data_IF_289410080304
#
_entry.id   IF_289410080304
#
_cell.length_a   1.000
_cell.length_b   1.000
_cell.length_c   1.000
_cell.angle_alpha   90.00
_cell.angle_beta   90.00
_cell.angle_gamma   90.00
#
_symmetry.space_group_name_H-M   'P 1'
#
loop_
_entity.id
_entity.type
_entity.pdbx_description
1 polymer ?
#
# COMPACT_ATOMS: atom_id res chain seq x y z
N UNK A 1 4.20 22.47 -3.05
CA UNK A 1 4.97 21.11 -4.11
C UNK A 1 4.35 20.09 -3.50
N UNK A 2 4.61 19.11 -2.53
CA UNK A 2 3.73 18.02 -2.28
C UNK A 2 2.00 17.71 -2.77
N UNK A 3 1.95 18.79 -2.46
CA UNK A 3 0.13 18.42 -2.64
C UNK A 3 0.21 17.72 -4.63
N UNK A 4 1.32 18.70 -5.47
CA UNK A 4 1.54 18.38 -6.58
C UNK A 4 2.60 17.28 -7.00
N UNK A 5 3.58 17.19 -6.28
CA UNK A 5 4.70 15.92 -6.47
C UNK A 5 4.04 15.06 -6.04
N UNK A 6 3.65 14.79 -5.37
CA UNK A 6 3.05 13.59 -4.74
C UNK A 6 1.85 12.35 -5.64
N UNK A 7 1.01 13.44 -5.93
CA UNK A 7 0.40 12.61 -7.42
C UNK A 7 1.11 12.05 -8.83
N UNK A 8 1.98 13.42 -9.20
CA UNK A 8 3.05 12.88 -10.61
C UNK A 8 3.72 12.02 -10.19
N UNK A 9 4.50 12.03 -8.50
CA UNK A 9 5.92 10.51 -8.65
C UNK A 9 4.61 9.77 -8.45
N UNK A 10 3.67 9.17 -8.08
CA UNK A 10 3.00 7.91 -8.44
C UNK A 10 2.40 7.51 -9.73
N UNK A 11 1.87 8.96 -10.31
CA UNK A 11 1.90 7.99 -12.08
C UNK A 11 3.35 8.02 -12.50
N UNK A 12 3.87 9.03 -12.17
CA UNK A 12 5.48 8.55 -12.61
C UNK A 12 6.14 7.29 -12.39
N UNK A 13 5.71 6.68 -11.08
CA UNK A 13 6.56 5.81 -11.17
C UNK A 13 5.67 4.45 -11.94
N UNK A 14 4.24 4.46 -11.52
CA UNK A 14 3.06 3.38 -12.60
C UNK A 14 3.55 3.59 -14.06
N UNK A 15 3.52 4.66 -14.56
CA UNK A 15 4.24 4.84 -15.93
C UNK A 15 5.58 4.21 -16.39
N UNK A 16 6.30 4.21 -15.63
CA UNK A 16 7.60 3.59 -15.92
C UNK A 16 7.53 1.53 -15.66
N UNK A 17 7.05 1.59 -14.44
CA UNK A 17 6.58 0.20 -14.42
C UNK A 17 5.41 -0.51 -14.55
N UNK A 18 4.92 0.58 -15.57
CA UNK A 18 3.81 -0.12 -16.42
C UNK A 18 2.90 -0.60 -16.39
N UNK A 19 2.18 0.98 -15.52
CA UNK A 19 0.92 -0.07 -14.67
C UNK A 19 0.05 1.52 -14.97
N UNK A 20 -1.30 1.92 -15.41
CA UNK A 20 -1.66 3.01 -15.42
C UNK A 20 -2.39 3.27 -14.17
N UNK A 21 -2.05 4.83 -13.46
CA UNK A 21 -3.11 5.28 -12.68
C UNK A 21 -3.53 5.96 -12.96
N UNK A 22 -5.48 5.50 -12.87
CA UNK A 22 -7.00 5.66 -13.43
C UNK A 22 -7.26 6.64 -12.18
N UNK A 23 -6.70 6.48 -10.83
CA UNK A 23 -7.92 6.56 -9.56
C UNK A 23 -7.23 7.01 -8.78
N UNK A 24 -7.44 7.59 -7.47
CA UNK A 24 -6.37 8.32 -6.46
C UNK A 24 -7.15 8.93 -5.51
N UNK A 25 -6.64 8.77 -4.35
CA UNK A 25 -7.18 10.76 -3.48
C UNK A 25 -5.96 11.07 -3.36
N UNK A 26 -5.68 12.64 -3.10
CA UNK A 26 -4.66 12.53 -2.07
C UNK A 26 -4.86 14.17 -1.74
N UNK A 27 -4.90 14.27 -0.05
CA UNK A 27 -5.90 15.40 0.57
C UNK A 27 -5.01 16.07 2.00
N UNK A 28 -4.60 16.79 1.71
CA UNK A 28 -4.57 18.09 2.77
C UNK A 28 -5.86 18.58 3.53
N UNK A 29 -5.83 19.01 5.02
CA UNK A 29 -6.73 20.04 5.63
C UNK A 29 -5.73 20.58 6.47
N UNK A 30 -6.48 21.96 7.29
CA UNK A 30 -6.44 22.72 8.13
C UNK A 30 -7.43 23.29 8.45
N UNK A 31 -7.93 23.35 9.69
CA UNK A 31 -9.12 23.95 10.23
C UNK A 31 -9.09 24.45 11.42
N UNK A 32 -9.09 24.76 11.84
CA UNK A 32 -9.69 25.24 13.74
C UNK A 32 -11.07 24.87 14.04
N UNK A 33 -10.90 24.05 15.16
CA UNK A 33 -12.61 23.87 15.68
C UNK A 33 -12.69 23.70 17.01
N UNK A 34 -13.62 23.69 17.91
CA UNK A 34 -13.36 24.34 19.31
C UNK A 34 -12.05 24.52 19.95
N UNK A 35 -11.76 25.69 19.49
CA UNK A 35 -9.97 26.44 19.81
C UNK A 35 -8.90 24.97 19.38
N UNK A 36 -8.91 23.92 18.61
CA UNK A 36 -8.52 23.05 18.63
C UNK A 36 -7.83 23.12 16.63
N UNK A 37 -6.85 23.13 16.69
CA UNK A 37 -6.39 22.73 15.59
C UNK A 37 -6.19 21.46 14.88
N UNK A 38 -7.05 20.87 13.94
CA UNK A 38 -7.58 19.79 13.55
C UNK A 38 -6.56 19.83 11.70
N UNK A 39 -6.07 18.62 11.96
CA UNK A 39 -5.36 18.67 10.17
C UNK A 39 -4.91 17.03 9.66
N UNK A 40 -4.55 17.35 8.34
CA UNK A 40 -3.83 16.67 8.06
C UNK A 40 -2.30 17.18 7.66
N UNK A 41 -1.45 17.37 8.53
CA UNK A 41 -0.16 18.00 8.13
C UNK A 41 0.96 16.76 7.19
N UNK A 42 0.61 15.75 7.64
CA UNK A 42 0.69 14.67 6.76
C UNK A 42 -0.06 14.32 5.49
N UNK A 43 0.15 14.49 4.01
CA UNK A 43 -0.92 14.81 3.60
C UNK A 43 -1.62 13.24 3.61
N UNK A 44 -2.90 12.95 3.05
CA UNK A 44 -3.52 11.47 2.66
C UNK A 44 -3.66 11.27 1.58
N UNK A 45 -3.32 10.01 1.55
CA UNK A 45 -3.21 9.24 -0.08
C UNK A 45 -3.53 8.02 0.20
N UNK A 46 -4.65 7.76 -0.50
CA UNK A 46 -5.37 6.70 -0.83
C UNK A 46 -4.70 5.97 -1.94
N UNK A 47 -3.94 4.67 -2.18
CA UNK A 47 -3.94 4.23 -3.25
C UNK A 47 -4.18 2.65 -2.70
N UNK A 48 -4.02 2.33 -3.92
CA UNK A 48 -4.79 0.76 -4.30
C UNK A 48 -4.57 0.58 -6.12
N UNK A 49 -5.36 -0.84 -5.82
CA UNK A 49 -5.14 -1.70 -7.64
C UNK A 49 -5.70 -2.46 -7.55
N UNK A 50 -6.13 -3.09 -8.83
CA UNK A 50 -7.34 -4.31 -8.94
C UNK A 50 -6.31 -5.40 -9.82
N UNK A 51 -6.32 -6.78 -9.43
CA UNK A 51 -5.87 -7.73 -10.28
C UNK A 51 -6.64 -8.83 -10.28
N UNK A 52 -6.39 -10.12 -11.12
CA UNK A 52 -6.62 -11.38 -10.56
C UNK A 52 -5.38 -12.52 -10.23
N UNK A 53 -6.10 -13.31 -9.87
CA UNK A 53 -4.92 -14.65 -9.74
C UNK A 53 -5.80 -15.53 -9.94
N UNK A 54 -5.11 -16.43 -10.02
CA UNK A 54 -5.57 -18.14 -10.77
C UNK A 54 -6.14 -18.82 -9.13
N UNK A 55 -7.39 -19.69 -9.07
CA UNK A 55 -7.65 -19.68 -8.01
C UNK A 55 -6.68 -20.49 -7.08
N UNK A 56 -5.92 -21.62 -7.68
CA UNK A 56 -4.89 -22.64 -7.37
C UNK A 56 -4.07 -21.50 -6.31
N UNK A 57 -3.91 -20.31 -6.27
CA UNK A 57 -2.64 -19.39 -6.12
C UNK A 57 -3.25 -18.37 -4.89
N UNK A 58 -4.99 -18.47 -4.64
CA UNK A 58 -5.17 -17.70 -3.60
C UNK A 58 -4.79 -18.07 -2.26
N UNK A 59 -4.80 -19.81 -1.98
CA UNK A 59 -4.32 -20.13 -0.74
C UNK A 59 -3.06 -20.26 -0.32
N UNK A 60 -2.12 -19.89 0.53
CA UNK A 60 -0.88 -19.74 0.85
C UNK A 60 -0.59 -21.54 1.03
N UNK A 61 0.64 -22.46 0.14
CA UNK A 61 0.49 -23.83 -0.06
C UNK A 61 1.77 -23.51 1.37
N UNK A 62 1.52 -24.99 1.91
CA UNK A 62 2.29 -25.16 3.47
C UNK A 62 3.89 -24.88 2.72
N UNK A 63 4.49 -24.19 3.67
CA UNK A 63 6.08 -24.18 3.62
C UNK A 63 6.63 -25.21 4.49
N UNK A 64 7.67 -26.72 3.62
CA UNK A 64 7.79 -27.77 4.46
C UNK A 64 9.22 -27.03 4.64
N UNK A 65 9.46 -27.92 5.76
CA UNK A 65 11.20 -28.09 6.76
C UNK A 65 12.08 -28.17 5.37
N UNK A 66 12.88 -27.53 5.41
CA UNK A 66 14.43 -27.47 4.39
C UNK A 66 13.93 -26.51 3.19
N UNK A 67 12.87 -26.10 3.03
CA UNK A 67 12.45 -24.74 1.76
C UNK A 67 13.11 -23.96 2.07
N UNK A 68 13.94 -23.51 0.68
CA UNK A 68 14.87 -22.43 0.92
C UNK A 68 13.93 -21.02 1.15
N UNK A 69 14.57 -20.12 1.44
CA UNK A 69 14.28 -19.06 1.77
C UNK A 69 14.63 -17.94 0.88
N UNK A 70 14.15 -17.09 0.17
CA UNK A 70 14.92 -16.82 -0.50
C UNK A 70 14.17 -14.62 -0.64
N UNK A 71 15.34 -13.64 -0.58
CA UNK A 71 14.94 -12.20 -1.47
C UNK A 71 15.20 -12.46 -2.42
N UNK A 72 14.23 -11.58 -3.31
CA UNK A 72 14.17 -11.29 -4.38
C UNK A 72 14.02 -9.68 -4.59
N UNK A 73 14.60 -9.45 -5.71
CA UNK A 73 14.56 -7.94 -5.86
C UNK A 73 15.78 -7.34 -5.54
N UNK A 74 15.54 -6.09 -5.16
CA UNK A 74 16.67 -4.86 -4.99
C UNK A 74 17.75 -4.95 -3.25
N UNK A 75 18.31 -4.59 -3.28
CA UNK A 75 19.60 -4.30 -1.77
C UNK A 75 18.73 -3.64 -0.76
N UNK A 76 19.01 -4.02 0.06
CA UNK A 76 18.83 -3.02 1.25
C UNK A 76 19.71 -2.09 1.32
N UNK A 77 19.35 -0.68 1.74
CA UNK A 77 19.83 0.72 1.73
C UNK A 77 19.61 1.14 3.03
N UNK A 78 20.13 2.68 3.79
CA UNK A 78 19.95 3.23 4.66
C UNK A 78 18.40 4.26 3.93
N UNK A 79 17.54 3.56 3.97
CA UNK A 79 16.24 3.72 3.61
C UNK A 79 15.02 3.29 4.33
N UNK A 80 14.14 4.00 4.77
CA UNK A 80 12.77 3.56 5.30
C UNK A 80 12.90 2.82 7.25
N UNK A 81 14.01 3.56 7.69
CA UNK A 81 14.55 3.10 8.84
C UNK A 81 13.85 3.82 10.15
N UNK A 82 12.57 4.11 10.10
CA UNK A 82 11.63 4.78 10.77
C UNK A 82 10.75 3.99 11.02
N UNK A 83 10.85 2.64 10.38
CA UNK A 83 9.68 2.40 10.17
C UNK A 83 8.16 2.36 9.48
N UNK A 84 7.22 2.15 9.80
CA UNK A 84 5.90 1.97 9.25
C UNK A 84 5.24 2.80 10.32
N UNK A 85 6.06 2.74 11.39
CA UNK A 85 5.54 3.76 12.60
C UNK A 85 5.67 5.17 12.26
N UNK A 86 6.85 5.15 11.42
CA UNK A 86 6.81 6.81 11.10
C UNK A 86 5.70 7.43 10.62
N UNK A 87 5.20 6.88 9.45
CA UNK A 87 3.80 7.50 9.38
C UNK A 87 2.64 7.91 10.53
N UNK A 88 2.70 6.82 11.23
CA UNK A 88 1.50 7.19 12.66
C UNK A 88 2.33 8.04 13.38
N UNK A 89 3.83 9.04 13.57
CA UNK A 89 4.34 9.50 14.43
C UNK A 89 3.40 11.02 14.34
N UNK A 90 3.23 11.62 15.21
CA UNK A 90 2.86 13.04 15.22
C UNK A 90 4.20 13.70 14.67
N UNK A 91 3.52 14.77 14.02
CA UNK A 91 4.89 15.44 12.93
C UNK A 91 5.61 16.19 13.95
N UNK A 92 6.88 16.40 13.88
CA UNK A 92 7.79 17.30 14.57
C UNK A 92 8.33 16.13 16.09
N UNK A 93 8.03 14.67 16.37
CA UNK A 93 8.06 14.24 17.29
C UNK A 93 8.92 13.03 16.96
N UNK A 94 9.75 13.22 16.21
CA UNK A 94 11.32 12.96 15.54
C UNK A 94 12.19 13.32 15.32
N UNK A 95 13.75 12.97 15.57
CA UNK A 95 14.89 13.80 15.10
C UNK A 95 15.07 14.03 13.38
N UNK A 96 15.41 14.96 13.09
CA UNK A 96 15.34 15.37 11.67
C UNK A 96 16.39 14.41 10.75
N UNK A 97 17.63 13.87 11.62
CA UNK A 97 17.76 12.75 10.69
C UNK A 97 17.17 11.46 10.57
N UNK A 98 16.59 11.20 11.55
CA UNK A 98 15.60 9.87 11.27
C UNK A 98 14.45 10.41 10.58
N UNK A 99 13.60 11.23 10.17
CA UNK A 99 13.07 11.51 9.16
C UNK A 99 13.53 11.34 8.10
N UNK A 100 14.74 12.07 8.01
CA UNK A 100 15.23 11.52 6.25
C UNK A 100 15.81 9.95 6.05
N UNK A 101 15.83 9.50 6.97
CA UNK A 101 16.54 8.32 7.10
C UNK A 101 14.82 7.19 6.93
N UNK A 102 14.27 7.97 7.00
CA UNK A 102 12.65 7.34 6.46
C UNK A 102 12.10 7.43 5.41
N UNK A 103 12.34 8.29 4.43
CA UNK A 103 12.66 8.39 3.15
C UNK A 103 12.54 6.93 2.29
N UNK A 104 11.42 6.84 1.70
CA UNK A 104 11.50 5.67 0.86
C UNK A 104 11.60 6.12 -0.39
N UNK A 105 12.04 5.56 -1.54
CA UNK A 105 12.74 5.46 -3.08
C UNK A 105 11.54 4.32 -3.60
N UNK A 106 10.88 4.84 -4.68
CA UNK A 106 10.94 3.57 -5.40
C UNK A 106 11.94 3.73 -6.78
N UNK A 107 12.04 2.43 -6.98
CA UNK A 107 12.69 1.93 -8.45
C UNK A 107 12.01 1.25 -9.29
N UNK A 108 11.23 1.69 -10.13
CA UNK A 108 10.05 0.65 -11.63
C UNK A 108 10.90 -0.14 -11.95
N UNK A 109 11.71 0.33 -12.92
CA UNK A 109 12.94 -1.10 -13.47
C UNK A 109 12.65 -2.18 -12.81
N UNK A 110 13.27 -1.94 -11.32
CA UNK A 110 13.29 -3.59 -10.08
C UNK A 110 12.23 -4.44 -10.00
N UNK A 111 11.63 -3.02 -10.19
CA UNK A 111 9.78 -3.75 -9.76
C UNK A 111 9.60 -4.74 -11.17
N UNK A 112 9.76 -3.92 -11.78
CA UNK A 112 9.31 -4.70 -13.14
C UNK A 112 9.98 -5.94 -13.66
N UNK A 113 11.29 -5.79 -13.15
CA UNK A 113 11.84 -7.22 -12.51
C UNK A 113 11.64 -8.55 -11.71
N UNK A 114 11.17 -7.91 -11.02
CA UNK A 114 11.02 -8.62 -10.22
C UNK A 114 9.20 -9.40 -10.59
N UNK A 115 8.46 -8.36 -11.31
CA UNK A 115 7.25 -8.71 -11.49
C UNK A 115 7.55 -10.13 -12.99
N UNK A 116 8.05 -9.94 -13.87
CA UNK A 116 7.97 -10.71 -14.68
C UNK A 116 8.92 -12.24 -14.25
N UNK A 117 9.69 -12.20 -12.75
CA UNK A 117 10.10 -13.68 -12.12
C UNK A 117 8.81 -13.86 -11.94
N UNK A 118 7.98 -13.37 -10.94
CA UNK A 118 7.00 -13.57 -10.75
C UNK A 118 5.95 -14.62 -11.42
N UNK A 119 5.81 -13.79 -13.00
CA UNK A 119 4.48 -13.99 -13.66
C UNK A 119 5.11 -14.83 -14.82
N UNK A 120 6.53 -15.57 -14.81
CA UNK A 120 7.34 -16.30 -15.67
C UNK A 120 7.42 -17.46 -14.49
N UNK A 121 7.12 -17.63 -12.95
CA UNK A 121 7.11 -18.58 -12.41
C UNK A 121 4.90 -19.35 -12.36
N UNK A 122 4.28 -17.96 -12.32
CA UNK A 122 3.30 -18.39 -12.50
C UNK A 122 2.72 -19.20 -14.04
N UNK A 123 3.37 -18.82 -14.51
CA UNK A 123 3.11 -19.18 -16.10
C UNK A 123 3.86 -20.69 -16.31
N UNK A 124 4.80 -21.29 -15.59
CA UNK A 124 4.87 -22.52 -15.04
C UNK A 124 3.90 -23.79 -15.11
N UNK A 125 2.46 -22.93 -14.64
CA UNK A 125 1.75 -23.71 -13.43
C UNK A 125 1.69 -24.45 -13.09
N UNK A 126 1.79 -25.87 -12.46
CA UNK A 126 1.77 -27.16 -11.97
C UNK A 126 3.47 -27.03 -11.49
N UNK A 127 4.40 -26.74 -12.57
CA UNK A 127 5.95 -26.33 -12.18
C UNK A 127 6.51 -25.57 -11.25
N UNK A 128 5.30 -24.60 -11.06
CA UNK A 128 5.87 -23.22 -10.43
C UNK A 128 6.77 -23.51 -9.12
N UNK A 129 8.03 -23.04 -9.79
CA UNK A 129 8.92 -23.48 -8.30
C UNK A 129 8.77 -22.53 -7.12
N UNK A 130 7.96 -21.99 -6.79
CA UNK A 130 7.52 -21.03 -5.76
C UNK A 130 6.64 -21.23 -4.98
N UNK A 131 6.75 -21.62 -3.87
CA UNK A 131 5.48 -22.44 -2.89
C UNK A 131 4.88 -21.53 -2.09
N UNK A 132 5.44 -20.19 -1.93
CA UNK A 132 5.06 -18.72 -1.27
C UNK A 132 5.50 -17.75 -1.73
N UNK A 133 4.79 -16.65 -1.30
CA UNK A 133 5.87 -15.45 -0.92
C UNK A 133 5.26 -14.05 -0.65
N UNK A 134 5.85 -13.06 0.03
CA UNK A 134 5.38 -12.01 0.40
C UNK A 134 6.10 -11.18 0.08
N UNK A 135 5.54 -9.82 0.14
CA UNK A 135 6.22 -8.31 -0.06
C UNK A 135 6.86 -8.09 1.20
N UNK A 136 7.63 -6.55 0.60
CA UNK A 136 8.51 -6.55 1.70
C UNK A 136 8.20 -4.86 1.62
N UNK A 137 7.04 -4.56 2.73
CA UNK A 137 7.03 -3.11 3.41
C UNK A 137 7.24 -2.78 4.61
N UNK A 138 6.16 -2.09 5.43
CA UNK A 138 6.29 -1.78 6.81
C UNK A 138 7.55 -2.88 7.55
N UNK A 139 8.78 -2.52 8.33
CA UNK A 139 8.97 -3.14 9.05
C UNK A 139 10.18 -4.21 8.14
N UNK A 140 10.14 -4.31 7.20
CA UNK A 140 11.57 -4.45 6.29
C UNK A 140 11.62 -5.94 6.34
N UNK A 141 12.32 -6.81 6.48
CA UNK A 141 12.65 -8.39 6.54
C UNK A 141 12.33 -8.60 7.75
N UNK A 142 11.79 -7.59 8.59
CA UNK A 142 11.65 -8.44 10.39
C UNK A 142 10.26 -8.25 10.38
N UNK A 143 9.48 -8.05 9.27
CA UNK A 143 8.31 -8.61 9.27
C UNK A 143 8.12 -9.76 7.81
N UNK A 144 7.79 -9.38 6.94
CA UNK A 144 7.95 -10.01 5.71
C UNK A 144 8.50 -11.49 6.03
N UNK A 145 9.67 -11.51 6.42
CA UNK A 145 10.42 -13.26 6.79
C UNK A 145 9.80 -13.97 7.95
N UNK A 146 9.44 -13.76 9.32
CA UNK A 146 8.36 -14.16 9.64
C UNK A 146 7.07 -14.61 9.73
N UNK A 147 6.43 -13.48 8.78
CA UNK A 147 5.03 -13.85 8.15
C UNK A 147 4.69 -15.07 6.81
N UNK A 148 6.04 -15.25 6.02
CA UNK A 148 6.13 -15.72 5.10
C UNK A 148 6.51 -18.05 6.01
N UNK A 149 7.23 -17.37 7.48
CA UNK A 149 7.59 -18.69 7.61
C UNK A 149 6.33 -18.99 9.19
N UNK A 150 5.61 -18.32 9.14
CA UNK A 150 4.57 -18.20 10.65
C UNK A 150 4.64 -19.58 11.04
N UNK A 151 3.92 -20.84 10.27
CA UNK A 151 3.44 -21.61 10.47
C UNK A 151 4.43 -23.11 10.79
N UNK A 152 6.03 -22.39 10.54
CA UNK A 152 7.13 -23.39 10.70
C UNK A 152 8.58 -23.28 11.77
N UNK A 153 8.45 -21.60 11.34
CA UNK A 153 9.86 -21.55 11.80
C UNK A 153 10.73 -21.20 10.73
N UNK A 154 11.81 -20.22 10.95
CA UNK A 154 12.77 -20.64 10.09
C UNK A 154 14.34 -19.97 10.26
N UNK A 155 15.17 -20.59 9.94
CA UNK A 155 16.83 -20.27 10.39
C UNK A 155 17.32 -18.95 9.20
N UNK A 156 17.89 -17.73 9.80
CA UNK A 156 18.39 -16.73 8.46
C UNK A 156 19.61 -16.28 8.50
N UNK A 157 20.15 -15.64 7.51
CA UNK A 157 21.61 -15.28 7.72
C UNK A 157 21.66 -14.48 7.04
N UNK A 158 21.90 -13.62 8.17
CA UNK A 158 21.93 -12.00 7.91
C UNK A 158 22.68 -11.21 6.77
N UNK A 159 24.09 -11.73 6.82
CA UNK A 159 25.17 -11.14 5.61
C UNK A 159 24.37 -12.00 3.93
N UNK A 160 23.99 -12.84 4.28
CA UNK A 160 23.32 -13.22 2.79
C UNK A 160 22.41 -12.24 2.23
N UNK A 161 21.50 -11.35 2.76
CA UNK A 161 20.44 -10.35 2.27
C UNK A 161 21.91 -9.68 1.97
N UNK A 162 20.88 -9.24 -0.03
CA UNK A 162 21.67 -7.90 -0.71
C UNK A 162 21.29 -6.95 0.09
N UNK A 163 22.70 -6.12 -0.20
CA UNK A 163 23.06 -4.81 0.64
C UNK A 163 24.23 -4.03 -0.20
N UNK A 164 23.79 -3.12 -0.40
CA UNK A 164 24.49 -1.83 -1.05
C UNK A 164 25.43 -1.35 -0.34
N UNK A 165 25.17 -1.20 0.58
CA UNK A 165 26.33 -0.63 1.98
C UNK A 165 27.19 -1.29 3.34
N UNK A 166 27.94 -1.53 2.79
CA UNK A 166 28.41 -2.72 3.87
C UNK A 166 28.68 -2.23 5.30
N UNK A 167 28.32 -1.10 5.45
CA UNK A 167 28.62 -0.07 6.47
C UNK A 167 27.48 -0.49 7.22
N UNK A 168 26.11 -0.75 7.07
CA UNK A 168 25.01 -1.43 7.77
C UNK A 168 25.04 -1.79 8.65
N UNK A 169 24.40 -1.64 10.20
CA UNK A 169 24.32 -2.38 11.14
C UNK A 169 23.41 -3.43 10.91
N UNK A 170 23.12 -4.55 11.52
CA UNK A 170 22.33 -5.86 11.77
C UNK A 170 20.87 -4.81 11.68
N UNK A 171 20.63 -4.31 12.57
CA UNK A 171 19.25 -4.08 12.48
C UNK A 171 18.95 -3.08 11.15
N UNK A 172 19.65 -2.29 10.49
CA UNK A 172 19.57 -1.70 9.56
C UNK A 172 19.32 -2.54 8.40
N UNK A 173 20.05 -3.59 8.48
CA UNK A 173 19.82 -4.37 7.48
C UNK A 173 18.53 -5.44 7.02
N UNK A 174 18.02 -5.71 8.36
CA UNK A 174 17.07 -6.46 8.84
C UNK A 174 15.60 -5.21 8.76
N UNK A 175 15.95 -4.03 9.35
CA UNK A 175 14.37 -3.80 9.47
C UNK A 175 14.36 -2.36 8.46
N UNK A 176 15.54 -2.40 7.73
CA UNK A 176 15.35 -1.09 6.78
C UNK A 176 13.91 -1.47 5.51
N UNK A 177 13.26 -0.59 4.66
CA UNK A 177 12.15 -0.41 4.35
C UNK A 177 11.89 -0.39 2.56
N UNK A 178 13.55 -0.60 2.48
CA UNK A 178 13.66 -0.41 0.87
C UNK A 178 12.90 -1.26 0.37
N UNK A 179 12.09 -0.25 -0.99
CA UNK A 179 10.86 -0.81 -1.88
C UNK A 179 11.72 -2.08 -2.49
N UNK A 180 10.67 -2.55 -3.38
CA UNK A 180 11.07 -3.87 -4.94
C UNK A 180 11.51 -4.97 -4.42
N UNK A 181 11.20 -5.42 -2.93
CA UNK A 181 11.84 -6.57 -2.31
C UNK A 181 10.40 -7.86 -2.27
N UNK A 182 10.73 -8.70 -2.64
CA UNK A 182 9.98 -10.38 -2.33
C UNK A 182 11.02 -11.11 -1.09
N UNK A 183 10.13 -11.81 -0.57
CA UNK A 183 10.84 -12.89 0.42
C UNK A 183 9.61 -13.64 -0.15
N UNK A 184 10.45 -15.18 -0.30
CA UNK A 184 9.71 -16.60 -0.87
C UNK A 184 10.30 -17.44 -0.51
N UNK A 185 9.58 -18.75 -0.21
CA UNK A 185 9.91 -20.07 -0.11
C UNK A 185 9.74 -20.95 -1.66
N UNK A 186 11.46 -21.49 -1.99
CA UNK A 186 11.79 -22.73 -3.00
C UNK A 186 11.83 -23.88 -2.24
N UNK A 187 11.40 -24.97 -2.85
CA UNK A 187 12.25 -26.49 -2.59
C UNK A 187 13.99 -26.43 -2.96
N UNK A 188 14.55 -27.10 -2.66
CA UNK A 188 16.21 -27.42 -2.91
C UNK A 188 16.33 -28.01 -4.36
N UNK A 189 15.25 -28.52 -4.69
CA UNK A 189 15.37 -29.18 -5.84
C UNK A 189 14.49 -28.64 -7.20
N UNK A 190 14.23 -27.33 -7.33
CA UNK A 190 13.23 -26.26 -8.26
C UNK A 190 14.09 -24.65 -7.79
N UNK A 191 15.19 -25.50 -7.28
CA UNK A 191 16.18 -23.82 -7.16
C UNK A 191 17.04 -23.17 -8.56
N UNK A 192 17.24 -24.03 -9.01
CA UNK A 192 18.55 -23.99 -10.63
C UNK A 192 17.06 -23.12 -11.72
N UNK A 193 15.78 -24.00 -11.59
CA UNK A 193 14.95 -23.54 -12.63
C UNK A 193 14.42 -22.11 -12.09
N UNK A 194 14.34 -22.09 -10.91
CA UNK A 194 14.42 -20.32 -10.21
C UNK A 194 15.08 -19.53 -10.55
N UNK A 195 16.58 -19.46 -10.54
CA UNK A 195 17.66 -18.67 -10.76
C UNK A 195 17.74 -18.69 -12.33
N UNK A 196 17.30 -19.58 -12.77
CA UNK A 196 17.68 -19.16 -14.25
C UNK A 196 16.49 -18.28 -15.17
N UNK A 197 15.57 -18.12 -14.20
CA UNK A 197 13.87 -17.14 -14.02
C UNK A 197 15.01 -15.59 -13.81
N UNK A 198 15.15 -15.76 -12.55
CA UNK A 198 15.88 -14.41 -12.21
C UNK A 198 16.97 -14.15 -12.87
N UNK A 199 18.11 -15.12 -13.58
CA UNK A 199 19.00 -14.13 -14.38
C UNK A 199 18.55 -13.75 -15.84
N UNK A 200 17.19 -14.75 -16.24
CA UNK A 200 17.10 -14.28 -17.50
C UNK A 200 16.27 -12.96 -17.36
N UNK A 201 15.63 -12.26 -16.36
CA UNK A 201 14.99 -11.35 -15.98
C UNK A 201 15.99 -10.26 -15.24
N UNK A 202 17.59 -10.29 -15.20
CA UNK A 202 17.96 -9.62 -14.83
C UNK A 202 17.25 -9.29 -12.46
N UNK A 203 16.91 -9.90 -12.30
CA UNK A 203 16.52 -9.75 -11.03
C UNK A 203 17.14 -10.34 -10.37
N UNK A 204 18.08 -9.52 -9.07
CA UNK A 204 18.68 -10.17 -8.26
C UNK A 204 17.89 -10.95 -7.17
N UNK A 205 18.64 -12.00 -6.68
CA UNK A 205 18.08 -13.11 -5.85
C UNK A 205 19.14 -13.51 -4.92
N UNK A 206 18.67 -13.79 -3.66
CA UNK A 206 19.66 -14.12 -2.42
C UNK A 206 18.67 -15.56 -1.72
N UNK A 207 19.51 -16.11 -1.82
CA UNK A 207 19.30 -17.66 -0.71
C UNK A 207 19.77 -16.60 0.62
N UNK A 208 18.75 -16.53 1.59
CA UNK A 208 18.51 -15.99 3.17
C UNK A 208 18.58 -16.85 4.20
N UNK A 209 18.00 -17.85 3.88
CA UNK A 209 17.20 -18.73 4.66
C UNK A 209 17.35 -20.03 4.63
N UNK A 210 16.48 -20.92 5.32
CA UNK A 210 15.94 -21.99 5.12
C UNK A 210 14.72 -21.86 6.08
N UNK A 211 13.50 -22.85 6.12
CA UNK A 211 12.26 -23.13 6.96
C UNK A 211 12.22 -24.40 7.64
N UNK A 212 11.95 -24.24 8.83
CA UNK A 212 12.23 -25.36 9.83
C UNK A 212 11.35 -25.73 10.06
N UNK A 213 10.84 -26.45 11.43
CA UNK A 213 9.51 -26.82 12.17
C UNK A 213 9.70 -26.98 13.49
N UNK A 214 10.83 -26.27 14.33
CA UNK A 214 10.43 -26.16 15.10
C UNK A 214 10.19 -25.29 15.88
N UNK A 215 9.38 -24.07 14.98
CA UNK A 215 8.67 -22.83 15.70
C UNK A 215 9.48 -21.50 15.99
N UNK A 216 10.70 -21.81 15.75
CA UNK A 216 11.94 -20.89 15.89
C UNK A 216 12.61 -19.78 15.11
N UNK A 217 12.22 -18.45 15.31
CA UNK A 217 12.78 -17.73 14.14
C UNK A 217 14.63 -17.19 14.86
N UNK A 218 15.34 -17.62 13.91
CA UNK A 218 16.21 -17.53 14.49
C UNK A 218 17.22 -16.76 13.12
N UNK A 219 17.84 -15.64 13.47
CA UNK A 219 18.70 -14.76 12.58
C UNK A 219 20.04 -14.52 13.33
N UNK A 220 21.12 -15.27 12.63
CA UNK A 220 22.45 -15.25 12.50
C UNK A 220 23.62 -14.20 11.70
N UNK A 221 24.08 -13.62 12.48
CA UNK A 221 25.45 -13.05 11.94
C UNK A 221 26.70 -13.20 12.02
N UNK A 222 27.04 -14.04 10.79
CA UNK A 222 28.37 -14.67 10.88
C UNK A 222 29.59 -13.37 10.80
N UNK A 223 29.55 -12.16 11.07
CA UNK A 223 30.30 -11.26 11.16
C UNK A 223 30.74 -10.82 12.31
N UNK A 224 29.35 -10.39 12.95
CA UNK A 224 29.66 -10.89 14.63
C UNK A 224 29.83 -11.46 15.66
N UNK A 225 29.73 -13.04 14.88
CA UNK A 225 29.18 -14.27 15.47
C UNK A 225 28.60 -14.66 16.48
N UNK A 226 27.30 -13.85 16.45
CA UNK A 226 26.08 -13.54 17.36
C UNK A 226 24.96 -14.45 16.57
N UNK A 227 23.53 -14.18 17.15
CA UNK A 227 22.55 -14.65 17.00
C UNK A 227 21.51 -13.50 17.52
N UNK A 228 21.80 -11.99 16.63
CA UNK A 228 20.91 -10.98 16.75
C UNK A 228 19.10 -11.46 17.24
N UNK A 229 18.46 -12.61 16.84
CA UNK A 229 17.20 -12.94 17.24
C UNK A 229 17.32 -14.54 17.49
N UNK A 230 16.72 -15.11 18.25
CA UNK A 230 16.75 -16.22 18.91
C UNK A 230 15.84 -16.81 19.61
N UNK A 231 13.93 -17.30 18.81
CA UNK A 231 13.14 -16.42 19.58
C UNK A 231 11.89 -17.32 19.18
N UNK A 232 11.10 -17.64 20.23
CA UNK A 232 10.26 -18.22 19.87
C UNK A 232 8.86 -17.46 18.51
N UNK A 233 8.60 -18.03 17.89
CA UNK A 233 7.42 -17.27 16.57
C UNK A 233 5.99 -17.25 17.36
N UNK A 234 5.83 -18.07 18.18
CA UNK A 234 4.62 -17.49 19.04
C UNK A 234 4.77 -16.07 20.18
N UNK A 235 6.34 -15.55 20.26
CA UNK A 235 6.33 -14.02 20.91
C UNK A 235 6.28 -13.19 20.09
N UNK A 236 6.09 -13.38 18.70
CA UNK A 236 6.04 -11.96 17.31
C UNK A 236 5.06 -12.31 16.97
N UNK A 237 4.19 -13.47 16.51
CA UNK A 237 3.01 -13.59 15.95
C UNK A 237 2.38 -14.09 16.70
N UNK A 238 1.95 -14.37 18.22
CA UNK A 238 1.11 -14.99 19.10
C UNK A 238 0.17 -14.11 19.14
N UNK A 239 -1.01 -14.27 19.91
CA UNK A 239 -2.08 -13.79 20.23
C UNK A 239 -1.99 -12.47 20.67
N UNK A 240 -2.25 -11.45 20.28
CA UNK A 240 -2.11 -10.14 21.54
C UNK A 240 -3.30 -10.30 21.96
N UNK A 241 -2.65 -9.99 23.53
CA UNK A 241 -4.50 -9.55 24.65
C UNK A 241 -5.29 -8.44 23.72
N UNK A 242 -7.08 -9.11 23.84
CA UNK A 242 -7.88 -7.92 23.75
C UNK A 242 -8.26 -6.66 23.85
N UNK A 243 -7.63 -5.56 23.28
CA UNK A 243 -7.93 -4.43 23.78
C UNK A 243 -9.39 -4.21 24.05
N UNK A 244 -9.93 -3.69 24.88
CA UNK A 244 -11.16 -3.20 25.76
C UNK A 244 -11.24 -1.42 25.31
N UNK A 245 -11.89 -1.19 24.54
CA UNK A 245 -11.90 0.41 24.62
C UNK A 245 -13.37 0.82 25.03
N UNK A 246 -13.37 1.17 26.00
CA UNK A 246 -14.25 2.17 26.56
C UNK A 246 -14.76 3.64 26.45
N UNK A 247 -15.58 3.75 25.70
CA UNK A 247 -15.47 5.45 25.05
C UNK A 247 -16.50 6.36 25.60
N UNK A 248 -16.55 7.45 25.68
CA UNK A 248 -17.96 8.25 25.60
C UNK A 248 -17.54 9.02 25.00
N UNK A 249 -19.25 9.53 24.17
CA UNK A 249 -19.39 10.33 22.94
C UNK A 249 -19.57 11.69 23.47
N UNK A 250 -18.92 12.78 23.03
CA UNK A 250 -18.98 14.13 23.49
C UNK A 250 -20.05 14.78 22.25
N UNK A 251 -20.78 15.34 23.11
CA UNK A 251 -22.24 15.92 22.04
C UNK A 251 -21.32 17.10 21.89
N UNK A 252 -21.50 17.78 20.95
CA UNK A 252 -21.35 18.46 20.18
C UNK A 252 -22.58 19.37 19.48
N UNK A 253 -22.24 20.56 19.67
CA UNK A 253 -23.57 21.52 19.31
C UNK A 253 -22.58 22.30 18.11
N UNK A 254 -22.79 22.54 16.54
CA UNK A 254 -22.50 23.10 15.82
C UNK A 254 -24.00 24.73 15.29
N UNK A 255 -23.24 25.73 15.12
CA UNK A 255 -24.28 26.63 15.00
C UNK A 255 -24.58 26.59 13.43
N UNK A 256 -26.06 26.72 13.06
CA UNK A 256 -26.89 26.84 12.03
C UNK A 256 -25.50 27.47 11.02
N UNK A 257 -25.51 27.16 10.08
CA UNK A 257 -25.15 27.94 8.74
C UNK A 257 -25.74 29.07 8.28
N UNK A 258 -25.28 30.57 8.07
CA UNK A 258 -26.08 31.60 7.74
C UNK A 258 -26.02 31.31 6.47
N UNK A 259 -27.01 31.30 5.38
CA UNK A 259 -27.36 30.91 3.66
C UNK A 259 -27.86 32.14 3.45
N UNK A 260 -28.26 33.17 3.92
CA UNK A 260 -29.21 34.44 4.27
C UNK A 260 -28.66 35.14 2.68
N UNK A 261 -27.24 34.99 2.83
CA UNK A 261 -26.08 36.26 2.08
C UNK A 261 -25.92 36.13 0.79
N UNK A 262 -25.98 34.17 1.00
CA UNK A 262 -25.27 33.48 0.08
C UNK A 262 -26.65 33.76 -1.71
N UNK A 263 -25.65 34.03 -2.38
CA UNK A 263 -26.08 34.02 -3.94
C UNK A 263 -25.22 32.51 -4.84
N UNK A 264 -26.28 32.10 -5.10
CA UNK A 264 -26.08 30.61 -5.98
C UNK A 264 -25.17 30.84 -7.26
N UNK A 265 -25.09 31.92 -7.81
CA UNK A 265 -23.82 31.77 -9.12
C UNK A 265 -22.66 31.82 -8.27
N UNK A 266 -22.49 33.00 -6.88
CA UNK A 266 -21.20 33.26 -6.49
C UNK A 266 -20.85 31.87 -5.55
N UNK A 267 -21.35 30.78 -5.00
CA UNK A 267 -21.28 29.82 -4.63
C UNK A 267 -20.92 28.75 -5.62
N UNK A 268 -21.42 28.92 -6.65
CA UNK A 268 -20.95 27.78 -7.89
C UNK A 268 -19.79 28.58 -8.11
N UNK A 269 -19.37 29.71 -8.58
CA UNK A 269 -17.70 29.75 -8.72
C UNK A 269 -16.97 29.63 -7.74
N UNK A 270 -17.21 30.13 -6.30
CA UNK A 270 -16.21 29.60 -5.46
C UNK A 270 -16.00 27.87 -5.35
N UNK A 271 -16.95 27.10 -5.31
CA UNK A 271 -16.76 25.77 -5.49
C UNK A 271 -15.80 25.12 -6.74
N UNK A 272 -16.27 26.10 -7.85
CA UNK A 272 -15.88 25.57 -9.22
C UNK A 272 -13.79 25.76 -8.84
N UNK A 273 -13.85 26.77 -8.13
CA UNK A 273 -12.72 27.16 -8.03
C UNK A 273 -11.66 26.48 -6.77
N UNK A 274 -12.73 25.90 -6.18
CA UNK A 274 -11.83 25.29 -4.65
C UNK A 274 -10.80 24.53 -5.35
N UNK A 275 -9.86 24.08 -4.27
CA UNK A 275 -8.51 23.16 -5.17
C UNK A 275 -9.01 21.67 -5.09
N UNK A 276 -10.03 21.60 -4.16
CA UNK A 276 -10.14 20.22 -3.77
C UNK A 276 -10.85 19.85 -5.15
N UNK A 277 -12.04 20.95 -6.01
CA UNK A 277 -13.17 20.64 -7.06
C UNK A 277 -12.69 21.09 -8.66
N UNK A 278 -11.92 21.90 -8.48
CA UNK A 278 -11.10 22.26 -9.42
C UNK A 278 -10.32 21.64 -10.69
N UNK A 279 -10.57 21.76 -11.94
CA UNK A 279 -9.87 20.64 -13.02
C UNK A 279 -8.50 19.96 -12.48
N UNK A 280 -7.96 18.92 -12.75
CA UNK A 280 -7.25 18.34 -12.36
C UNK A 280 -6.45 17.49 -13.54
N UNK A 281 -6.12 18.25 -14.70
CA UNK A 281 -6.61 17.52 -16.43
C UNK A 281 -5.12 17.48 -16.53
N UNK A 282 -4.46 18.55 -15.74
CA UNK A 282 -2.58 18.74 -15.61
C UNK A 282 -2.10 17.13 -15.15
N UNK A 283 -2.69 17.31 -13.96
CA UNK A 283 -2.66 15.55 -13.24
C UNK A 283 -2.66 13.89 -14.33
N UNK A 284 -3.84 14.14 -15.08
CA UNK A 284 -4.11 13.44 -16.05
C UNK A 284 -3.13 12.92 -16.92
N UNK A 285 -2.56 14.19 -17.94
CA UNK A 285 -1.92 14.29 -19.08
C UNK A 285 -0.19 14.32 -18.79
N UNK A 286 -0.21 14.47 -17.62
CA UNK A 286 1.55 14.46 -17.63
C UNK A 286 2.06 12.99 -17.85
N UNK A 287 1.15 11.62 -17.63
CA UNK A 287 1.83 10.63 -17.22
C UNK A 287 1.22 9.93 -18.52
N UNK A 288 1.04 8.55 -19.36
CA UNK A 288 0.23 7.71 -19.95
C UNK A 288 -0.36 7.12 -19.55
N UNK A 289 -1.69 7.43 -19.41
CA UNK A 289 -3.19 7.37 -18.71
C UNK A 289 -3.56 5.69 -19.39
N UNK A 290 -3.54 5.33 -20.94
CA UNK A 290 -3.21 4.39 -21.37
C UNK A 290 -2.38 3.37 -21.44
N UNK A 291 -1.51 2.81 -20.49
CA UNK A 291 -0.46 2.18 -20.59
C UNK A 291 -0.69 1.03 -20.31
N UNK A 292 -0.53 0.07 -20.68
CA UNK A 292 -0.72 -1.78 -21.04
C UNK A 292 -1.87 -1.60 -21.87
N UNK A 293 -2.32 -1.12 -22.36
CA UNK A 293 -3.84 -1.29 -23.45
C UNK A 293 -4.76 -1.74 -23.07
N UNK A 294 -4.88 -1.80 -21.80
CA UNK A 294 -6.13 -2.54 -21.07
C UNK A 294 -6.86 -1.89 -20.34
N UNK A 295 -6.85 -0.49 -20.39
CA UNK A 295 -7.59 0.65 -19.98
C UNK A 295 -9.07 0.85 -21.39
N UNK A 296 -10.28 0.93 -20.50
CA UNK A 296 -11.38 0.97 -21.77
C UNK A 296 -12.02 1.73 -21.01
N UNK A 297 -12.05 2.58 -20.00
CA UNK A 297 -12.09 4.04 -19.68
C UNK A 297 -11.46 4.31 -18.87
N UNK A 298 -10.76 5.48 -19.04
CA UNK A 298 -10.13 6.46 -18.52
C UNK A 298 -11.00 7.95 -17.70
N UNK A 299 -9.96 8.76 -17.36
CA UNK A 299 -10.72 9.67 -16.89
C UNK A 299 -11.32 10.88 -18.08
N UNK A 300 -10.90 10.67 -19.16
CA UNK A 300 -11.63 11.44 -20.50
C UNK A 300 -12.39 11.35 -20.34
N UNK A 301 -13.73 12.01 -20.84
CA UNK A 301 -14.81 11.28 -21.61
C UNK A 301 -15.02 12.24 -22.35
N UNK A 302 -16.25 11.57 -23.29
CA UNK A 302 -16.96 12.37 -24.54
C UNK A 302 -15.76 12.76 -25.92
N UNK A 303 -16.17 13.38 -26.90
CA UNK A 303 -15.25 13.74 -28.08
C UNK A 303 -14.81 14.83 -27.72
N UNK A 304 -15.22 15.38 -26.68
CA UNK A 304 -14.46 17.20 -25.78
C UNK A 304 -12.90 16.59 -25.14
N UNK A 305 -12.76 15.05 -24.60
CA UNK A 305 -12.02 14.82 -23.69
C UNK A 305 -11.81 15.76 -22.15
N UNK A 306 -13.12 15.78 -21.83
CA UNK A 306 -12.88 16.90 -20.56
C UNK A 306 -12.40 15.59 -19.39
N UNK A 307 -11.86 15.96 -18.48
CA UNK A 307 -11.52 14.64 -17.26
C UNK A 307 -12.36 14.95 -16.33
N UNK A 308 -13.67 14.49 -16.60
CA UNK A 308 -14.77 14.31 -15.82
C UNK A 308 -15.51 12.96 -14.97
N UNK A 309 -14.61 11.76 -15.19
CA UNK A 309 -14.62 10.44 -14.99
C UNK A 309 -14.51 10.70 -13.24
N UNK A 310 -15.33 9.95 -12.39
CA UNK A 310 -14.96 9.62 -11.07
C UNK A 310 -14.61 7.45 -11.13
N UNK A 311 -15.02 7.07 -12.43
CA UNK A 311 -14.95 5.95 -12.57
C UNK A 311 -13.48 5.73 -13.39
N UNK A 312 -12.61 4.41 -13.27
CA UNK A 312 -12.29 3.70 -14.30
C UNK A 312 -12.72 2.43 -14.16
N UNK A 313 -12.26 1.96 -15.83
CA UNK A 313 -12.73 0.08 -16.31
C UNK A 313 -11.43 0.06 -16.86
N UNK A 314 -11.30 -1.58 -15.95
CA UNK A 314 -10.02 -1.96 -17.16
C UNK A 314 -10.03 -3.47 -17.45
N UNK A 315 -10.01 -3.50 -18.87
CA UNK A 315 -11.01 -4.82 -19.41
C UNK A 315 -9.49 -6.13 -18.61
N UNK A 316 -10.06 -6.87 -18.54
CA UNK A 316 -9.26 -8.36 -17.83
C UNK A 316 -8.40 -9.19 -18.70
N UNK A 317 -8.86 -8.95 -19.98
CA UNK A 317 -7.53 -9.49 -21.11
C UNK A 317 -7.92 -8.99 -22.39
N UNK A 318 -6.93 -8.88 -23.44
CA UNK A 318 -6.93 -8.80 -24.68
C UNK A 318 -8.43 -9.66 -25.73
N UNK A 319 -8.49 -11.14 -25.25
CA UNK A 319 -9.48 -11.32 -25.54
C UNK A 319 -10.76 -11.75 -25.38
N UNK A 320 -11.26 -11.20 -24.37
CA UNK A 320 -12.38 -10.95 -23.97
C UNK A 320 -12.93 -9.07 -23.58
N UNK A 321 -14.15 -9.17 -23.39
CA UNK A 321 -14.77 -8.03 -22.85
C UNK A 321 -15.38 -8.14 -21.39
N UNK A 322 -14.70 -8.78 -20.69
CA UNK A 322 -14.91 -8.73 -18.93
C UNK A 322 -13.78 -7.71 -18.75
N UNK A 323 -14.27 -6.71 -17.63
CA UNK A 323 -13.75 -5.68 -16.89
C UNK A 323 -13.79 -5.83 -15.68
N UNK A 324 -13.01 -4.88 -14.97
CA UNK A 324 -13.10 -4.01 -13.78
C UNK A 324 -13.33 -2.87 -13.76
N UNK A 325 -14.54 -2.35 -12.80
CA UNK A 325 -14.73 -1.19 -12.48
C UNK A 325 -14.02 -0.42 -11.51
N UNK A 326 -14.02 0.09 -11.28
CA UNK A 326 -13.19 1.29 -9.80
C UNK A 326 -13.39 2.86 -9.21
N UNK A 327 -14.10 2.54 -8.55
CA UNK A 327 -14.51 4.02 -8.09
C UNK A 327 -13.55 4.79 -6.87
N UNK A 328 -13.56 5.77 -6.47
CA UNK A 328 -13.18 6.54 -4.87
C UNK A 328 -14.54 7.16 -4.23
N UNK A 329 -14.54 7.10 -3.21
CA UNK A 329 -15.78 8.26 -2.19
C UNK A 329 -14.84 8.67 -1.02
N UNK A 330 -14.91 10.15 -0.85
CA UNK A 330 -14.08 10.73 0.39
C UNK A 330 -15.04 11.61 1.03
N UNK A 331 -15.36 11.53 2.32
CA UNK A 331 -16.02 12.84 2.77
C UNK A 331 -15.11 13.38 4.07
N UNK A 332 -14.22 13.05 4.15
CA UNK A 332 -13.26 13.24 5.60
C UNK A 332 -13.98 14.40 6.30
N UNK A 333 -13.71 15.54 5.83
CA UNK A 333 -14.08 16.74 6.51
C UNK A 333 -15.25 17.33 7.28
N UNK A 334 -16.25 16.05 6.86
CA UNK A 334 -17.29 16.02 7.82
C UNK A 334 -17.41 15.36 8.90
N UNK A 335 -16.52 14.40 9.29
CA UNK A 335 -16.11 13.65 10.46
C UNK A 335 -16.01 14.68 11.41
N UNK A 336 -15.72 15.48 11.93
CA UNK A 336 -15.64 16.67 12.71
C UNK A 336 -17.34 17.14 12.88
N UNK A 337 -17.98 17.05 12.06
CA UNK A 337 -19.20 17.29 12.42
C UNK A 337 -20.20 16.06 13.02
N UNK A 338 -20.17 15.41 11.85
CA UNK A 338 -20.46 14.04 12.03
C UNK A 338 -19.80 12.74 11.33
N UNK A 339 -18.92 12.29 12.06
CA UNK A 339 -18.65 11.20 12.07
C UNK A 339 -19.35 9.79 11.00
N UNK A 340 -20.86 9.13 11.46
CA UNK A 340 -21.78 8.73 10.64
C UNK A 340 -21.59 8.79 9.56
N UNK A 341 -22.32 10.20 9.46
CA UNK A 341 -22.56 10.99 8.03
C UNK A 341 -21.59 10.88 7.11
N UNK A 342 -20.26 11.01 7.64
CA UNK A 342 -19.33 11.40 6.83
C UNK A 342 -19.13 9.76 5.81
N UNK A 343 -19.21 8.96 7.12
CA UNK A 343 -18.64 7.22 6.59
C UNK A 343 -20.23 6.94 5.44
N UNK A 344 -21.21 7.50 5.87
CA UNK A 344 -22.27 6.95 4.77
C UNK A 344 -22.47 7.84 3.24
N UNK A 345 -21.69 9.20 3.47
CA UNK A 345 -21.58 10.08 2.46
C UNK A 345 -20.63 9.76 1.85
N UNK A 346 -19.08 9.14 2.00
CA UNK A 346 -18.31 8.60 1.55
C UNK A 346 -18.54 7.29 0.51
N UNK A 347 -19.56 6.38 1.38
CA UNK A 347 -19.92 5.13 0.41
C UNK A 347 -21.01 5.53 -0.55
N UNK A 348 -21.49 6.73 0.15
CA UNK A 348 -22.69 7.23 -1.58
C UNK A 348 -21.80 7.99 -2.79
N UNK A 349 -21.44 8.32 -2.22
CA UNK A 349 -20.43 8.66 -3.17
C UNK A 349 -19.57 7.98 -4.51
N UNK A 350 -18.78 6.93 -3.30
CA UNK A 350 -18.55 5.98 -4.11
C UNK A 350 -19.39 4.97 -5.20
N UNK A 351 -20.45 4.89 -4.65
CA UNK A 351 -21.51 4.14 -5.12
C UNK A 351 -21.98 4.88 -6.41
N UNK A 352 -22.42 6.26 -6.11
CA UNK A 352 -22.97 6.93 -7.49
C UNK A 352 -21.84 7.25 -8.35
N UNK A 353 -20.23 7.20 -8.21
CA UNK A 353 -18.98 7.59 -8.91
C UNK A 353 -19.10 6.01 -9.74
N UNK A 354 -19.20 5.03 -9.36
CA UNK A 354 -19.17 3.52 -9.87
C UNK A 354 -20.39 3.11 -10.98
N UNK A 355 -21.32 4.22 -10.45
CA UNK A 355 -22.92 3.75 -11.12
C UNK A 355 -22.51 4.35 -12.75
N UNK A 356 -21.72 4.91 -13.10
CA UNK A 356 -21.17 5.14 -14.79
C UNK A 356 -20.72 3.77 -15.08
N UNK A 357 -20.63 2.87 -14.64
CA UNK A 357 -20.10 1.61 -15.15
C UNK A 357 -20.85 0.58 -15.00
N UNK A 358 -21.04 -0.18 -16.22
CA UNK A 358 -21.71 -1.10 -15.36
C UNK A 358 -21.23 -2.37 -15.32
N UNK A 359 -21.38 -2.54 -13.31
CA UNK A 359 -21.21 -3.41 -12.71
C UNK A 359 -22.34 -4.98 -11.97
N UNK A 360 -23.46 -4.65 -12.84
CA UNK A 360 -24.94 -5.59 -12.90
C UNK A 360 -25.35 -5.58 -11.76
N UNK A 361 -24.85 -6.07 -10.52
CA UNK A 361 -25.87 -5.79 -9.24
C UNK A 361 -24.93 -5.41 -7.61
N UNK A 362 -25.55 -4.31 -7.47
CA UNK A 362 -24.58 -3.82 -6.16
C UNK A 362 -24.50 -5.16 -5.36
N UNK A 363 -24.56 -5.79 -5.28
CA UNK A 363 -24.28 -6.99 -4.33
C UNK A 363 -22.29 -7.71 -4.89
N UNK A 364 -22.25 -6.97 -6.48
CA UNK A 364 -21.11 -7.47 -6.54
C UNK A 364 -19.76 -6.62 -6.47
N UNK A 365 -20.30 -5.05 -5.77
CA UNK A 365 -19.33 -3.83 -5.96
C UNK A 365 -18.51 -4.83 -4.43
N UNK A 366 -16.90 -4.71 -4.19
CA UNK A 366 -16.31 -4.96 -2.98
C UNK A 366 -16.01 -3.74 -2.32
N UNK A 367 -15.58 -3.09 -1.40
CA UNK A 367 -15.50 -2.05 -0.56
C UNK A 367 -14.62 -2.12 0.40
N UNK A 368 -13.48 -1.15 0.23
CA UNK A 368 -11.86 -1.15 0.92
C UNK A 368 -11.95 0.43 1.66
N UNK A 369 -11.98 0.00 2.90
CA UNK A 369 -12.28 1.47 3.53
C UNK A 369 -11.08 1.55 4.65
N UNK A 370 -10.65 2.82 4.72
CA UNK A 370 -9.63 3.36 5.82
C UNK A 370 -10.36 4.59 6.48
N UNK A 371 -9.88 4.46 8.05
CA UNK A 371 -10.78 4.87 8.77
C UNK A 371 -9.62 5.41 9.71
N UNK A 372 -9.36 7.12 9.79
CA UNK A 372 -8.30 7.83 10.41
C UNK A 372 -8.93 8.52 11.51
N UNK A 373 -8.36 8.78 12.80
CA UNK A 373 -8.96 9.32 13.75
C UNK A 373 -7.71 9.66 14.52
N UNK A 374 -7.72 11.01 15.34
CA UNK A 374 -6.80 10.82 16.38
C UNK A 374 -7.10 10.34 17.83
N UNK A 375 -6.21 9.16 17.78
CA UNK A 375 -7.08 8.24 18.74
C UNK A 375 -6.52 8.58 20.25
N UNK A 376 -7.27 8.33 21.05
CA UNK A 376 -6.80 8.88 22.43
C UNK A 376 -7.02 10.14 22.72
N UNK A 377 -7.56 10.64 21.42
CA UNK A 377 -7.98 12.67 22.17
C UNK A 377 -9.49 11.99 22.09
N UNK A 378 -9.77 13.97 23.19
CA UNK A 378 -11.33 13.09 23.59
C UNK A 378 -12.42 13.37 22.41
N UNK A 379 -13.35 12.42 22.76
CA UNK A 379 -13.97 11.74 21.92
C UNK A 379 -14.10 11.15 20.48
N UNK A 380 -12.58 11.32 20.33
CA UNK A 380 -12.39 10.64 18.83
C UNK A 380 -12.23 8.81 18.67
N UNK A 381 -12.28 8.54 19.46
CA UNK A 381 -12.12 6.99 20.00
C UNK A 381 -13.78 6.97 19.75
N UNK A 382 -14.50 7.37 20.42
CA UNK A 382 -16.07 7.31 20.25
C UNK A 382 -16.58 7.16 18.31
N UNK A 383 -16.11 8.69 18.05
CA UNK A 383 -15.97 8.97 16.47
C UNK A 383 -15.30 7.77 15.49
N UNK A 384 -14.32 7.12 15.88
CA UNK A 384 -14.01 5.87 15.18
C UNK A 384 -15.18 4.40 15.21
N UNK A 385 -15.84 4.63 16.59
CA UNK A 385 -16.93 3.54 16.51
C UNK A 385 -17.84 3.82 15.56
N UNK A 386 -18.22 5.16 15.70
CA UNK A 386 -20.06 5.53 14.54
C UNK A 386 -19.49 4.95 13.54
#
# INVERSE_FOLDING_TARGET
>A
DIMLEGPIGGAAFGNEFGRPQLCGMFRTLQLEHNDQHRGYHKPIMVAGGMGNMKREHVDKKPIPPTALILQLGGPAMKIGLGGGAASSIGAGSQSEALDFDSVQRGNPEMERRCQQVIDGCIALGTDNPMLSIHDIGAGGLSNGLPELVEATGGHFRLRKIHNEDSSMSPMEIWCNESQERYVMAVMPNRIDAFTALCTRERCPVAIVGEATDDGQLVLEDLHFKNKPIDMEMSVLLGKTPKMLKDVTRLAETHAELDVSEIQIPDAIARVLRFPAVANKGFLITIADRSITGMVARDQMVGPWQTPVADAAVTATSMDNTTGEAMAMGERTPIAILNAAASGRISIGECLTNIASAYVGKIGNIKLSANWMVAAGEAGEDANLYD
#
